data_IF_742705696900
#
_entry.id   IF_742705696900
#
_cell.length_a   1.000
_cell.length_b   1.000
_cell.length_c   1.000
_cell.angle_alpha   90.00
_cell.angle_beta   90.00
_cell.angle_gamma   90.00
#
_symmetry.space_group_name_H-M   'P 1'
#
loop_
_entity.id
_entity.type
_entity.pdbx_description
1 polymer ?
#
# COMPACT_ATOMS: atom_id res chain seq x y z
N UNK A 1 7.47 9.58 -16.14
CA UNK A 1 7.41 9.23 -15.00
C UNK A 1 7.26 8.31 -14.77
N UNK A 2 8.40 7.16 -13.57
CA UNK A 2 8.52 6.70 -13.09
C UNK A 2 7.02 6.19 -12.16
N UNK A 3 6.82 4.97 -12.22
CA UNK A 3 5.35 4.52 -11.26
C UNK A 3 5.95 3.05 -11.02
N UNK A 4 4.94 2.60 -9.40
CA UNK A 4 5.77 1.67 -8.65
C UNK A 4 4.35 0.59 -8.37
N UNK A 5 4.10 -0.47 -8.84
CA UNK A 5 2.84 -1.49 -8.27
C UNK A 5 3.04 -1.99 -7.72
N UNK A 6 2.38 -1.58 -6.46
CA UNK A 6 2.25 -2.98 -5.47
C UNK A 6 0.89 -3.91 -4.82
N UNK A 7 1.44 -5.10 -5.02
CA UNK A 7 0.49 -6.16 -3.68
C UNK A 7 0.30 -5.79 -2.65
N UNK A 8 -0.43 -5.11 -1.48
CA UNK A 8 -0.53 -4.73 -0.15
C UNK A 8 -1.50 -5.55 0.64
N UNK A 9 -1.00 -6.14 1.41
CA UNK A 9 -1.63 -7.21 2.01
C UNK A 9 -1.96 -6.01 3.92
N UNK A 10 -3.02 -5.99 4.19
CA UNK A 10 -3.17 -5.31 5.19
C UNK A 10 -4.03 -6.24 6.23
N UNK A 11 -3.68 -5.86 7.53
CA UNK A 11 -4.45 -6.14 8.41
C UNK A 11 -5.96 -5.23 9.35
N UNK A 12 -6.78 -5.07 9.67
CA UNK A 12 -7.69 -4.77 9.94
C UNK A 12 -8.71 -5.34 11.30
N UNK A 13 -9.72 -4.64 11.41
CA UNK A 13 -10.06 -5.18 12.61
C UNK A 13 -11.14 -6.71 12.42
N UNK A 14 -11.61 -6.58 11.21
CA UNK A 14 -12.08 -8.25 10.79
C UNK A 14 -11.28 -9.26 10.48
N UNK A 15 -10.03 -8.63 10.29
CA UNK A 15 -8.99 -10.04 9.23
C UNK A 15 -8.02 -9.08 8.43
N UNK A 16 -7.73 -9.56 7.36
CA UNK A 16 -6.75 -9.35 6.29
C UNK A 16 -7.37 -9.15 4.78
N UNK A 17 -6.45 -8.11 4.44
CA UNK A 17 -7.58 -7.51 2.96
C UNK A 17 -6.17 -7.73 2.22
N UNK A 18 -6.34 -7.68 0.96
CA UNK A 18 -5.43 -7.29 -0.33
C UNK A 18 -5.72 -5.95 -1.03
N UNK A 19 -5.17 -5.04 -1.17
CA UNK A 19 -5.28 -4.56 -2.41
C UNK A 19 -4.29 -3.82 -3.18
N UNK A 20 -4.37 -3.28 -4.46
CA UNK A 20 -3.61 -3.19 -5.65
C UNK A 20 -3.06 -1.21 -5.42
N UNK A 21 -2.15 -1.24 -5.14
CA UNK A 21 -2.09 0.08 -5.65
C UNK A 21 -0.64 0.77 -6.06
N UNK A 22 -0.76 2.14 -6.87
CA UNK A 22 -0.05 2.66 -7.98
C UNK A 22 0.85 3.54 -7.48
N UNK A 23 2.21 3.51 -6.89
CA UNK A 23 3.03 5.01 -6.28
C UNK A 23 3.73 5.56 -7.13
N UNK A 24 3.99 6.64 -7.16
CA UNK A 24 5.02 7.36 -7.92
C UNK A 24 6.39 7.33 -7.52
N UNK A 25 6.43 7.07 -6.04
CA UNK A 25 8.03 6.16 -5.34
C UNK A 25 8.03 5.36 -4.66
N UNK A 26 8.85 4.29 -4.82
CA UNK A 26 8.84 3.66 -3.70
C UNK A 26 8.46 3.52 -2.69
N UNK A 27 8.17 2.32 -1.88
CA UNK A 27 8.12 2.27 -0.40
C UNK A 27 9.50 1.79 -0.11
N UNK A 28 10.29 2.60 0.25
CA UNK A 28 11.76 2.78 0.90
C UNK A 28 12.00 2.90 2.59
N UNK A 29 10.73 3.58 2.91
CA UNK A 29 11.24 3.74 4.37
C UNK A 29 9.85 3.06 5.46
N UNK A 30 10.22 3.87 6.46
CA UNK A 30 8.94 3.40 7.55
C UNK A 30 7.35 4.88 6.58
N UNK A 31 8.23 5.93 6.68
CA UNK A 31 7.54 7.06 6.64
C UNK A 31 6.32 6.47 5.37
N UNK A 32 7.06 5.87 4.44
CA UNK A 32 6.01 5.15 3.01
C UNK A 32 5.26 4.48 3.63
N UNK A 33 5.50 3.46 4.17
CA UNK A 33 4.64 2.13 5.37
C UNK A 33 3.00 3.38 5.57
N UNK A 34 3.56 4.20 6.62
CA UNK A 34 2.74 5.18 6.91
C UNK A 34 1.55 6.42 6.31
N UNK A 35 2.13 6.35 4.94
CA UNK A 35 1.37 6.98 4.30
C UNK A 35 0.79 5.77 3.38
N UNK A 36 1.18 4.82 3.06
CA UNK A 36 0.46 3.80 2.66
C UNK A 36 -0.52 3.20 3.60
N UNK A 37 -0.34 3.06 5.26
CA UNK A 37 -1.60 2.27 5.73
C UNK A 37 -2.42 3.89 5.24
N UNK A 38 -2.30 5.03 5.20
CA UNK A 38 -3.08 5.78 5.66
C UNK A 38 -3.80 5.93 4.21
N UNK A 39 -3.31 5.70 3.76
CA UNK A 39 -3.83 5.25 1.86
C UNK A 39 -4.96 4.14 1.89
N UNK A 40 -4.69 2.86 2.56
CA UNK A 40 -5.58 1.94 2.52
C UNK A 40 -6.73 2.17 3.72
N UNK A 41 -6.61 3.26 4.57
CA UNK A 41 -7.71 3.73 5.53
C UNK A 41 -8.26 4.35 4.78
N UNK A 42 -7.76 5.11 3.71
CA UNK A 42 -8.57 6.20 3.09
C UNK A 42 -9.61 5.19 1.85
N UNK A 43 -8.97 4.60 1.31
CA UNK A 43 -9.41 4.03 0.29
C UNK A 43 -10.44 2.27 0.68
N UNK A 44 -10.45 1.89 2.00
CA UNK A 44 -11.36 1.16 2.29
C UNK A 44 -12.42 1.72 2.90
N UNK A 45 -12.43 2.67 3.67
CA UNK A 45 -13.56 3.95 4.77
C UNK A 45 -13.38 2.84 5.94
N UNK A 46 -11.95 2.26 6.32
CA UNK A 46 -11.92 1.42 7.84
C UNK A 46 -11.10 2.27 7.86
N UNK A 47 -11.19 2.61 9.52
CA UNK A 47 -10.30 3.78 10.63
C UNK A 47 -8.91 2.85 11.17
N UNK A 48 -8.66 1.32 10.79
CA UNK A 48 -7.97 0.66 11.47
C UNK A 48 -7.30 -0.35 10.92
N UNK A 49 -6.62 -0.05 9.88
CA UNK A 49 -6.05 -0.33 8.89
C UNK A 49 -4.50 -0.43 8.90
N UNK A 50 -3.76 -1.33 8.60
CA UNK A 50 -2.36 -1.47 8.80
C UNK A 50 -1.62 -2.69 7.37
N UNK A 51 -0.37 -1.96 6.71
CA UNK A 51 -0.07 -2.84 5.85
C UNK A 51 1.15 -3.77 6.78
N UNK A 52 0.83 -5.11 6.26
CA UNK A 52 1.69 -5.97 7.25
C UNK A 52 2.78 -6.86 6.17
N UNK A 53 2.21 -6.66 4.79
CA UNK A 53 3.41 -6.76 3.72
C UNK A 53 3.42 -5.98 2.19
N UNK A 54 4.05 -6.15 1.50
CA UNK A 54 4.03 -5.66 0.19
C UNK A 54 4.99 -6.51 -0.51
N UNK A 55 4.39 -6.47 -1.63
CA UNK A 55 5.29 -7.02 -2.69
C UNK A 55 5.27 -6.08 -4.39
N UNK A 56 6.87 -5.79 -4.82
CA UNK A 56 6.71 -4.91 -5.98
C UNK A 56 6.20 -5.83 -6.80
N UNK A 57 4.91 -5.38 -7.93
CA UNK A 57 4.67 -6.50 -8.94
C UNK A 57 5.34 -6.07 -10.32
N UNK A 58 5.72 -4.35 -10.31
CA UNK A 58 6.21 -3.85 -11.55
C UNK A 58 6.14 -2.52 -11.18
N UNK A 59 7.44 -2.33 -12.35
CA UNK A 59 7.80 -1.10 -12.44
C UNK A 59 7.78 -0.49 -14.04
N UNK A 60 6.80 0.77 -14.14
CA UNK A 60 6.44 1.35 -15.07
C UNK A 60 7.63 2.55 -15.58
N UNK A 61 8.10 2.05 -17.15
CA UNK A 61 9.11 3.00 -17.14
C UNK A 61 7.92 3.87 -18.35
N UNK A 62 7.90 4.57 -18.42
CA UNK A 62 7.54 5.47 -19.89
C UNK A 62 8.92 6.13 -20.74
#
# INVERSE_FOLDING_TARGET
MKKYEYMVVYSFSQGTGRIQITTPKPIASYDDVEALDKTIREYNGINKAFAIDFKLLREYTE
#
